data_IF_803880747699
#
_entry.id   IF_803880747699
#
_cell.length_a   1.000
_cell.length_b   1.000
_cell.length_c   1.000
_cell.angle_alpha   90.00
_cell.angle_beta   90.00
_cell.angle_gamma   90.00
#
_symmetry.space_group_name_H-M   'P 1'
#
loop_
_entity.id
_entity.type
_entity.pdbx_description
1 polymer ?
#
# COMPACT_ATOMS: atom_id res chain seq x y z
N UNK A 1 9.95 2.64 8.91
CA UNK A 1 9.49 1.13 8.24
C UNK A 1 10.18 0.23 8.78
N UNK A 2 9.58 -1.07 9.29
CA UNK A 2 10.41 -2.53 9.08
C UNK A 2 9.65 -3.30 8.57
N UNK A 3 10.05 -3.83 6.88
CA UNK A 3 9.55 -5.11 6.40
C UNK A 3 9.82 -6.55 6.43
N UNK A 4 9.43 -7.35 7.13
CA UNK A 4 9.46 -8.66 7.19
C UNK A 4 8.92 -9.30 5.89
N UNK A 5 9.74 -10.00 5.19
CA UNK A 5 9.43 -11.09 4.31
C UNK A 5 9.75 -12.60 4.18
N UNK A 6 8.51 -13.31 4.44
CA UNK A 6 8.76 -14.49 4.72
C UNK A 6 10.07 -15.60 3.69
N UNK A 7 9.75 -14.97 2.21
CA UNK A 7 10.47 -15.99 1.28
C UNK A 7 11.90 -14.99 0.98
N UNK A 8 11.96 -13.80 1.74
CA UNK A 8 13.29 -13.07 1.44
C UNK A 8 12.59 -12.38 -0.08
N UNK A 9 13.33 -11.21 -0.11
CA UNK A 9 13.16 -10.19 -0.86
C UNK A 9 13.82 -11.06 -2.53
N UNK A 10 14.81 -11.55 -2.79
CA UNK A 10 15.15 -12.47 -4.33
C UNK A 10 14.67 -13.78 -4.73
N UNK A 11 13.31 -14.44 -4.38
CA UNK A 11 12.71 -15.29 -4.43
C UNK A 11 11.81 -14.88 -5.58
N UNK A 12 11.74 -15.77 -6.77
CA UNK A 12 10.76 -15.98 -7.91
C UNK A 12 9.45 -15.42 -7.47
N UNK A 13 8.80 -14.58 -8.59
CA UNK A 13 7.72 -14.16 -8.81
C UNK A 13 6.35 -15.08 -7.98
N UNK A 14 6.93 -16.23 -8.91
CA UNK A 14 5.77 -17.80 -8.73
C UNK A 14 5.87 -18.00 -7.14
N UNK A 15 6.90 -18.42 -7.44
CA UNK A 15 7.06 -19.00 -5.99
C UNK A 15 6.22 -17.75 -4.57
N UNK A 16 6.74 -16.98 -4.61
CA UNK A 16 6.05 -15.80 -4.05
C UNK A 16 4.59 -15.79 -3.82
N UNK A 17 3.66 -15.54 -4.69
CA UNK A 17 2.44 -15.67 -4.97
C UNK A 17 1.62 -16.49 -4.51
N UNK A 18 2.45 -17.79 -4.58
CA UNK A 18 2.19 -19.38 -4.60
C UNK A 18 1.88 -19.52 -2.92
N UNK A 19 2.92 -18.89 -2.32
CA UNK A 19 3.14 -19.41 -0.57
C UNK A 19 1.92 -18.80 0.14
N UNK A 20 1.19 -17.61 -0.28
CA UNK A 20 0.08 -17.03 0.62
C UNK A 20 -0.70 -16.67 -0.07
N UNK A 21 -1.72 -17.28 -1.19
CA UNK A 21 -2.37 -16.47 -2.54
C UNK A 21 -3.95 -16.02 -1.68
N UNK A 22 -4.28 -16.58 -0.85
CA UNK A 22 -5.47 -15.91 0.09
C UNK A 22 -5.26 -14.84 1.25
N UNK A 23 -3.45 -14.81 1.56
CA UNK A 23 -3.17 -14.10 2.49
C UNK A 23 -3.43 -14.65 3.88
N UNK A 24 -3.88 -15.68 4.08
CA UNK A 24 -3.57 -16.18 5.47
C UNK A 24 -3.12 -16.47 6.59
N UNK A 25 -1.53 -16.94 5.75
CA UNK A 25 -0.56 -16.98 6.73
C UNK A 25 -0.08 -15.43 7.06
N UNK A 26 -0.10 -14.44 6.14
CA UNK A 26 0.46 -13.07 6.03
C UNK A 26 -0.96 -12.86 8.10
N UNK A 27 -2.42 -12.64 7.53
CA UNK A 27 -2.63 -12.50 8.21
C UNK A 27 -2.73 -13.13 9.79
N UNK A 28 -2.52 -14.25 9.62
CA UNK A 28 -1.79 -14.90 10.83
C UNK A 28 -0.53 -14.17 11.45
N UNK A 29 0.37 -13.94 10.64
CA UNK A 29 1.32 -13.21 10.77
C UNK A 29 1.33 -11.89 11.60
N UNK A 30 0.39 -11.21 10.90
CA UNK A 30 -0.10 -9.55 11.35
C UNK A 30 -0.28 -9.77 13.01
N UNK A 31 -1.38 -10.78 12.88
CA UNK A 31 -2.12 -10.60 14.24
C UNK A 31 -0.92 -10.82 15.34
N UNK A 32 -0.37 -11.74 14.99
CA UNK A 32 0.72 -12.31 16.31
C UNK A 32 1.90 -11.59 16.08
N UNK A 33 2.20 -10.49 15.39
CA UNK A 33 3.05 -9.23 15.48
C UNK A 33 2.35 -8.57 16.40
N UNK A 34 0.93 -7.76 16.10
CA UNK A 34 0.87 -6.87 16.74
C UNK A 34 0.36 -6.99 17.60
N UNK A 35 0.16 -8.68 18.30
CA UNK A 35 -0.15 -8.50 19.98
C UNK A 35 0.99 -8.60 20.47
N UNK A 36 2.25 -8.59 19.86
CA UNK A 36 3.52 -8.18 20.85
C UNK A 36 4.31 -6.73 20.77
N UNK A 37 3.79 -6.25 19.47
CA UNK A 37 3.63 -4.71 19.87
C UNK A 37 2.77 -3.59 19.44
N UNK A 38 2.09 -3.34 20.61
CA UNK A 38 0.55 -3.28 20.25
C UNK A 38 0.78 -1.73 20.48
N UNK A 39 2.11 -0.97 20.03
CA UNK A 39 2.51 0.50 19.88
C UNK A 39 2.90 0.44 18.44
N UNK A 40 3.36 -0.29 17.85
CA UNK A 40 2.98 -0.03 16.59
C UNK A 40 2.06 -0.31 15.78
N UNK A 41 2.17 0.07 14.17
CA UNK A 41 1.03 -0.46 13.44
C UNK A 41 1.62 -2.16 12.55
N UNK A 42 0.85 -2.74 12.70
CA UNK A 42 1.41 -3.81 11.69
C UNK A 42 0.77 -3.95 10.23
N UNK A 43 0.37 -4.25 9.90
CA UNK A 43 0.11 -4.55 8.31
C UNK A 43 0.31 -5.41 7.34
N UNK A 44 -0.29 -6.34 6.34
CA UNK A 44 0.22 -7.00 5.51
C UNK A 44 0.88 -6.26 4.31
N UNK A 45 1.76 -6.76 3.68
CA UNK A 45 2.06 -6.18 2.90
C UNK A 45 2.63 -7.10 1.30
N UNK A 46 2.69 -6.92 0.06
CA UNK A 46 3.09 -7.42 -1.17
C UNK A 46 2.19 -8.70 -1.21
N UNK A 47 2.91 -9.64 -1.50
CA UNK A 47 2.57 -11.28 -0.93
C UNK A 47 3.07 -12.16 0.09
N UNK A 48 4.33 -12.05 0.50
CA UNK A 48 4.91 -12.32 1.28
C UNK A 48 5.60 -11.69 2.56
N UNK A 49 4.99 -10.38 2.56
CA UNK A 49 5.32 -8.99 3.57
C UNK A 49 4.90 -8.87 4.55
N UNK A 50 4.89 -8.69 5.55
CA UNK A 50 4.65 -8.13 6.80
C UNK A 50 5.66 -6.59 6.99
N UNK A 51 4.60 -5.48 7.02
CA UNK A 51 4.96 -4.26 7.12
C UNK A 51 4.48 -3.77 8.81
N UNK A 52 6.08 -3.00 9.40
CA UNK A 52 5.94 -2.27 10.66
C UNK A 52 6.43 -1.06 10.75
N UNK A 53 5.04 0.01 11.38
CA UNK A 53 5.81 1.20 11.41
C UNK A 53 4.54 1.56 12.73
N UNK A 54 5.53 2.89 12.88
CA UNK A 54 4.97 4.07 13.75
C UNK A 54 3.42 4.02 13.54
N UNK A 55 2.32 4.15 14.65
CA UNK A 55 1.19 4.61 14.21
C UNK A 55 1.22 6.01 13.50
N UNK A 56 0.22 5.66 12.84
CA UNK A 56 -0.11 7.82 12.04
C UNK A 56 1.01 7.62 10.94
N UNK A 57 1.96 7.21 10.86
CA UNK A 57 3.08 6.98 9.15
C UNK A 57 2.78 6.01 8.29
N UNK A 58 1.28 6.32 7.84
CA UNK A 58 0.74 5.46 6.62
C UNK A 58 0.40 6.54 5.50
N UNK A 59 -0.15 5.57 4.35
CA UNK A 59 -0.28 6.83 3.26
C UNK A 59 -0.81 7.89 3.18
N UNK A 60 -1.88 7.89 3.98
CA UNK A 60 -2.63 9.29 4.86
C UNK A 60 -1.60 9.82 5.30
N UNK A 61 -0.71 9.73 5.97
CA UNK A 61 0.47 10.65 6.07
C UNK A 61 1.39 11.16 5.15
N UNK A 62 1.73 10.57 4.32
CA UNK A 62 2.32 10.95 3.07
C UNK A 62 1.64 11.49 1.98
N UNK A 63 0.08 11.48 1.77
CA UNK A 63 -0.47 12.25 0.98
C UNK A 63 -0.51 13.62 1.64
N UNK A 64 -1.17 13.86 3.23
CA UNK A 64 -0.86 14.77 4.13
C UNK A 64 0.17 16.14 3.58
N UNK A 65 1.27 15.12 3.93
CA UNK A 65 2.72 15.57 4.14
C UNK A 65 3.05 16.33 2.55
N UNK A 66 2.61 15.85 1.80
CA UNK A 66 3.00 16.04 0.18
C UNK A 66 1.95 17.37 -0.22
N UNK A 67 0.61 17.14 -0.03
CA UNK A 67 -0.34 18.14 -0.03
C UNK A 67 0.09 19.70 1.09
N UNK A 68 0.50 19.47 1.93
CA UNK A 68 0.97 20.59 2.85
C UNK A 68 2.43 21.11 2.46
N UNK A 69 3.43 20.56 1.93
CA UNK A 69 4.92 21.13 1.44
C UNK A 69 4.47 21.51 -0.35
N UNK A 70 3.30 21.07 -0.93
CA UNK A 70 2.96 21.86 -2.80
C UNK A 70 1.72 22.92 -2.38
N UNK A 71 1.79 23.38 -1.06
CA UNK A 71 0.40 24.46 -0.46
C UNK A 71 -1.28 23.78 -1.56
N UNK A 72 -1.22 22.25 -1.59
CA UNK A 72 -2.54 21.90 -2.12
C UNK A 72 -3.44 21.52 -1.48
N UNK A 73 -4.39 21.18 -1.65
CA UNK A 73 -5.88 20.42 -1.00
C UNK A 73 -5.60 19.16 -1.15
N UNK A 74 -5.77 18.01 -0.33
CA UNK A 74 -5.72 16.77 -0.45
C UNK A 74 -5.97 15.80 -1.65
N UNK A 75 -7.44 16.41 -1.92
CA UNK A 75 -8.19 16.28 -3.21
C UNK A 75 -7.69 16.62 -4.57
N UNK A 76 -6.61 17.49 -4.63
CA UNK A 76 -5.61 17.81 -5.58
C UNK A 76 -4.78 16.77 -6.08
N UNK A 77 -4.51 15.70 -5.04
CA UNK A 77 -3.53 14.78 -5.47
C UNK A 77 -4.33 13.50 -5.99
N UNK A 78 -3.53 13.32 -7.22
CA UNK A 78 -4.05 11.46 -7.72
C UNK A 78 -3.47 10.63 -6.80
N UNK A 79 -3.77 9.44 -5.97
CA UNK A 79 -3.21 7.90 -5.92
C UNK A 79 -3.47 7.37 -6.39
N UNK A 80 -2.73 6.10 -7.04
CA UNK A 80 -2.91 5.50 -7.47
C UNK A 80 -2.55 3.98 -6.88
N UNK A 81 -3.30 2.87 -6.48
CA UNK A 81 -2.70 2.23 -5.95
C UNK A 81 -3.57 0.32 -6.03
N UNK A 82 -3.28 -0.43 -5.74
CA UNK A 82 -3.98 -2.03 -5.83
C UNK A 82 -4.71 -2.71 -4.80
N UNK A 83 -4.46 -1.81 -3.96
CA UNK A 83 -4.76 -2.85 -2.50
C UNK A 83 -5.95 -1.24 -1.67
N UNK A 84 -7.14 -0.93 -2.44
CA UNK A 84 -7.94 0.01 -1.64
C UNK A 84 -8.83 -0.39 -1.05
N UNK A 85 -9.31 -1.55 -1.34
CA UNK A 85 -9.80 -1.93 0.09
C UNK A 85 -9.52 -2.14 1.28
N UNK A 86 -10.37 -1.67 2.55
CA UNK A 86 -10.47 -1.20 3.82
C UNK A 86 -9.33 -1.79 4.70
N UNK A 87 -8.74 -3.22 4.28
CA UNK A 87 -7.92 -3.84 4.77
C UNK A 87 -6.39 -3.18 3.67
N UNK A 88 -6.76 -3.07 3.09
CA UNK A 88 -5.33 -2.98 2.25
C UNK A 88 -4.30 -1.61 2.51
N UNK A 89 -3.37 -1.69 2.24
CA UNK A 89 -2.43 -0.53 2.42
C UNK A 89 -2.44 0.51 1.74
N UNK A 90 -2.95 0.64 0.77
CA UNK A 90 -3.81 2.03 0.25
C UNK A 90 -4.61 2.36 0.20
N UNK A 91 -5.64 2.13 1.01
CA UNK A 91 -7.22 2.30 1.37
C UNK A 91 -6.64 3.59 2.32
N UNK A 92 -5.55 3.73 3.35
CA UNK A 92 -5.41 5.60 3.91
C UNK A 92 -5.23 6.45 3.07
N UNK A 93 -4.67 6.02 1.88
CA UNK A 93 -4.80 7.34 0.93
C UNK A 93 -6.28 7.84 0.23
N UNK A 94 -6.84 6.84 0.01
CA UNK A 94 -8.47 7.10 -0.45
C UNK A 94 -9.11 8.04 1.19
N UNK A 95 -9.27 8.00 2.47
CA UNK A 95 -9.53 8.00 3.26
C UNK A 95 -9.20 9.14 3.95
N UNK A 96 -8.07 10.01 3.20
CA UNK A 96 -7.44 11.30 3.49
C UNK A 96 -7.77 12.33 2.30
N UNK A 97 -9.13 11.44 1.59
CA UNK A 97 -9.78 12.39 0.66
C UNK A 97 -8.91 12.78 -0.72
N UNK A 98 -7.59 11.87 -0.93
CA UNK A 98 -7.03 12.05 -2.20
C UNK A 98 -7.96 11.38 -3.40
N UNK A 99 -7.26 12.26 -4.70
CA UNK A 99 -8.16 11.80 -5.69
C UNK A 99 -7.67 9.77 -5.68
N UNK A 100 -8.28 9.25 -5.21
CA UNK A 100 -7.93 8.00 -5.04
C UNK A 100 -8.05 6.98 -6.41
N UNK A 101 -7.19 6.13 -7.12
CA UNK A 101 -7.55 5.55 -8.47
C UNK A 101 -7.19 3.93 -8.11
N UNK A 102 -8.39 3.33 -8.13
CA UNK A 102 -7.57 1.97 -8.27
C UNK A 102 -7.14 1.23 -9.30
N UNK A 103 -5.92 0.84 -9.47
CA UNK A 103 -5.88 -0.33 -10.33
C UNK A 103 -5.33 -1.85 -10.23
N UNK A 104 -5.28 -2.90 -11.18
CA UNK A 104 -4.85 -3.74 -11.00
C UNK A 104 -3.34 -4.69 -11.16
N UNK A 105 -2.89 -4.03 -11.05
CA UNK A 105 -1.04 -3.96 -11.27
C UNK A 105 -0.38 -2.74 -11.85
N UNK A 106 0.77 -3.57 -12.41
CA UNK A 106 1.79 -2.33 -13.00
C UNK A 106 1.34 -1.84 -14.73
N UNK A 107 0.34 -2.86 -14.75
CA UNK A 107 -0.07 -2.88 -16.58
C UNK A 107 -1.41 -1.79 -16.57
N UNK A 108 -1.91 -2.29 -15.37
CA UNK A 108 -3.45 -1.43 -15.41
C UNK A 108 -2.65 0.04 -14.99
N UNK A 109 -1.69 0.69 -14.38
CA UNK A 109 -0.76 2.04 -14.12
C UNK A 109 -0.50 2.52 -15.30
N UNK A 110 0.65 1.58 -15.93
CA UNK A 110 0.95 1.96 -17.47
C UNK A 110 0.25 2.47 -18.12
N UNK A 111 -1.12 2.07 -18.73
CA UNK A 111 -2.29 2.37 -19.26
C UNK A 111 -2.84 3.70 -18.57
N UNK A 112 -3.46 3.78 -17.79
CA UNK A 112 -3.65 5.12 -16.91
C UNK A 112 -2.48 5.99 -16.89
N UNK A 113 -1.10 5.81 -17.09
CA UNK A 113 -0.05 6.58 -17.29
C UNK A 113 -0.18 7.22 -18.79
N UNK A 114 -0.26 6.37 -19.68
CA UNK A 114 -0.85 6.72 -21.08
C UNK A 114 -2.15 7.40 -21.60
N UNK A 115 -2.57 7.37 -20.77
CA UNK A 115 -4.53 7.97 -21.21
C UNK A 115 -4.34 9.56 -20.21
N UNK A 116 -3.23 9.59 -19.51
CA UNK A 116 -2.89 11.07 -18.83
C UNK A 116 -2.25 11.60 -19.55
N UNK A 117 -0.99 11.20 -20.22
CA UNK A 117 -0.20 12.20 -20.89
C UNK A 117 -0.68 12.07 -22.49
N UNK A 118 -1.84 11.40 -22.77
CA UNK A 118 -2.25 12.30 -24.07
C UNK A 118 -3.44 13.21 -23.48
N UNK A 119 -4.39 12.82 -22.60
CA UNK A 119 -4.94 13.94 -22.10
C UNK A 119 -4.52 15.77 -21.81
N UNK A 120 -3.24 15.12 -20.93
CA UNK A 120 -2.57 16.49 -20.60
C UNK A 120 -1.59 17.17 -21.97
N UNK A 121 -1.07 16.45 -23.08
CA UNK A 121 -0.59 16.71 -23.81
C UNK A 121 -0.93 17.53 -24.83
#
# INVERSE_FOLDING_TARGET
QITFTALGQQGPVEIRERWDPDGAKRNGLVRAVAADLPELEVRAGGTTSVDISLRGYDKAFAIRELASSLDLPVDRIMFVGDRMSPDGNDYPAAEAGSLAVRVTGPEDTARLCDELIARLS
#
